data_IF_505417479333
#
_entry.id   IF_505417479333
#
_cell.length_a   1.000
_cell.length_b   1.000
_cell.length_c   1.000
_cell.angle_alpha   90.00
_cell.angle_beta   90.00
_cell.angle_gamma   90.00
#
_symmetry.space_group_name_H-M   'P 1'
#
loop_
_entity.id
_entity.type
_entity.pdbx_description
1 polymer ?
#
# COMPACT_ATOMS: atom_id res chain seq x y z
N UNK A 1 -11.92 -29.16 -7.32
CA UNK A 1 -12.20 -28.06 -5.44
C UNK A 1 -12.19 -26.59 -6.29
N UNK A 2 -13.13 -25.61 -5.95
CA UNK A 2 -12.97 -24.45 -5.55
C UNK A 2 -12.02 -24.04 -4.53
N UNK A 3 -11.21 -23.24 -4.25
CA UNK A 3 -10.54 -22.16 -3.28
C UNK A 3 -11.36 -21.35 -2.77
N UNK A 4 -11.74 -20.89 -1.32
CA UNK A 4 -12.69 -20.23 -1.05
C UNK A 4 -11.39 -19.04 -0.28
N UNK A 5 -11.05 -17.69 -0.93
CA UNK A 5 -10.29 -16.94 -0.42
C UNK A 5 -10.56 -15.54 0.05
N UNK A 6 -9.94 -15.41 1.74
CA UNK A 6 -10.46 -14.07 2.31
C UNK A 6 -9.30 -12.92 1.95
N UNK A 7 -9.66 -12.08 1.06
CA UNK A 7 -8.26 -10.88 0.59
C UNK A 7 -8.71 -9.73 1.44
N UNK A 8 -7.51 -9.32 2.18
CA UNK A 8 -7.27 -8.13 3.27
C UNK A 8 -6.54 -7.16 2.89
N UNK A 9 -7.20 -5.73 2.30
CA UNK A 9 -6.59 -4.68 2.60
C UNK A 9 -6.23 -3.42 3.30
N UNK A 10 -6.18 -3.32 4.41
CA UNK A 10 -5.78 -2.12 5.12
C UNK A 10 -5.29 -1.07 4.46
N UNK A 11 -6.49 -0.08 4.82
CA UNK A 11 -6.28 1.37 4.08
C UNK A 11 -5.73 2.65 5.11
N UNK A 12 -5.40 3.62 5.29
CA UNK A 12 -5.44 4.36 6.46
C UNK A 12 -6.58 4.89 7.13
N UNK A 13 -7.63 5.21 6.43
CA UNK A 13 -8.69 5.20 6.91
C UNK A 13 -10.37 4.26 6.56
N UNK A 14 -9.31 2.90 6.10
CA UNK A 14 -10.51 2.17 6.14
C UNK A 14 -9.85 0.42 5.79
N UNK A 15 -10.41 -0.23 6.10
CA UNK A 15 -10.14 -2.03 4.99
C UNK A 15 -11.56 -2.26 4.56
N UNK A 16 -10.53 -3.12 2.78
CA UNK A 16 -10.97 -2.84 2.16
C UNK A 16 -10.88 -4.67 2.62
N UNK A 17 -12.43 -5.42 2.03
CA UNK A 17 -12.25 -7.11 2.66
C UNK A 17 -12.93 -8.02 1.30
N UNK A 18 -12.58 -8.69 0.71
CA UNK A 18 -13.33 -9.50 -0.28
C UNK A 18 -13.40 -10.93 -0.07
N UNK A 19 -13.72 -12.16 -0.39
CA UNK A 19 -13.88 -13.64 -0.55
C UNK A 19 -14.15 -13.82 -2.33
N UNK A 20 -13.50 -14.61 -2.42
CA UNK A 20 -13.37 -15.58 -3.91
C UNK A 20 -13.36 -16.20 -3.70
N UNK A 21 -14.15 -17.34 -4.44
CA UNK A 21 -14.40 -18.81 -4.64
C UNK A 21 -13.49 -18.86 -6.54
N UNK A 22 -12.13 -19.46 -6.07
CA UNK A 22 -11.08 -18.87 -6.90
C UNK A 22 -11.05 -17.75 -7.94
N UNK A 23 -11.62 -17.68 -8.91
CA UNK A 23 -11.45 -16.23 -9.42
C UNK A 23 -12.75 -15.47 -9.71
N UNK A 24 -13.74 -15.97 -9.18
CA UNK A 24 -15.17 -15.56 -9.33
C UNK A 24 -15.06 -14.34 -7.30
N UNK A 25 -15.75 -13.20 -7.91
CA UNK A 25 -15.93 -12.22 -6.43
C UNK A 25 -17.27 -13.07 -6.36
N UNK A 26 -17.06 -13.21 -4.36
CA UNK A 26 -18.62 -13.84 -3.77
C UNK A 26 -18.83 -12.58 -2.99
N UNK A 27 -18.18 -11.98 -2.16
CA UNK A 27 -18.64 -10.79 -1.41
C UNK A 27 -17.32 -9.99 -0.96
N UNK A 28 -17.69 -8.57 -1.09
CA UNK A 28 -16.66 -7.36 -0.62
C UNK A 28 -17.61 -6.47 -0.17
N UNK A 29 -16.91 -6.31 1.17
CA UNK A 29 -17.02 -4.98 2.20
C UNK A 29 -15.97 -4.17 1.91
N UNK A 30 -15.84 -2.97 2.32
CA UNK A 30 -15.41 -1.50 2.52
C UNK A 30 -15.70 -1.06 3.87
N UNK A 31 -14.90 -1.59 4.64
CA UNK A 31 -15.07 -1.05 6.08
C UNK A 31 -14.07 0.49 6.64
N UNK A 32 -15.38 1.41 6.90
CA UNK A 32 -14.67 2.76 7.04
C UNK A 32 -14.53 2.78 8.55
N UNK A 33 -13.11 3.63 8.89
CA UNK A 33 -12.24 3.37 10.02
C UNK A 33 -12.86 5.35 10.77
N UNK A 34 -13.58 5.60 11.56
CA UNK A 34 -13.63 6.84 11.64
C UNK A 34 -12.13 7.12 12.72
N UNK A 35 -11.74 8.70 12.31
CA UNK A 35 -10.48 9.49 12.92
C UNK A 35 -10.85 8.86 14.29
N UNK A 36 -12.06 9.21 14.69
CA UNK A 36 -12.05 9.55 16.19
C UNK A 36 -11.68 7.55 16.46
N UNK A 37 -12.70 6.73 16.33
CA UNK A 37 -12.10 5.10 16.76
C UNK A 37 -10.56 5.31 16.27
N UNK A 38 -9.98 5.57 15.63
CA UNK A 38 -8.47 5.32 15.38
C UNK A 38 -7.39 5.82 16.29
N UNK A 39 -8.08 7.52 16.42
CA UNK A 39 -7.09 8.15 17.26
C UNK A 39 -6.96 7.53 18.40
N UNK A 40 -7.45 7.13 19.02
CA UNK A 40 -6.60 6.39 21.06
C UNK A 40 -5.59 5.38 20.45
N UNK A 41 -5.35 4.52 19.47
CA UNK A 41 -4.34 3.97 18.96
C UNK A 41 -3.29 4.74 19.18
N UNK A 42 -1.99 4.34 19.94
CA UNK A 42 -1.03 4.98 19.92
C UNK A 42 0.00 4.05 18.35
N UNK A 43 -0.34 3.04 17.82
CA UNK A 43 0.55 2.55 16.89
C UNK A 43 -0.50 2.07 15.66
N UNK A 44 -0.01 2.15 14.91
CA UNK A 44 -0.84 1.19 13.86
C UNK A 44 -1.14 0.06 13.92
N UNK A 45 -0.21 -0.84 14.45
CA UNK A 45 0.00 -2.02 15.32
C UNK A 45 -1.36 -2.40 16.29
N UNK A 46 -1.26 -1.75 17.29
CA UNK A 46 -2.10 -2.03 18.37
C UNK A 46 -4.00 -1.61 17.88
N UNK A 47 -3.68 -1.37 16.49
CA UNK A 47 -5.36 -1.51 15.75
C UNK A 47 -5.58 -2.63 15.34
N UNK A 48 -4.69 -3.62 15.32
CA UNK A 48 -4.84 -5.11 14.87
C UNK A 48 -6.10 -5.56 15.47
N UNK A 49 -6.55 -5.98 16.51
CA UNK A 49 -7.58 -6.80 17.46
C UNK A 49 -9.06 -6.28 16.73
N UNK A 50 -8.81 -4.65 17.03
CA UNK A 50 -10.24 -4.17 16.32
C UNK A 50 -9.96 -4.40 14.55
N UNK A 51 -9.43 -4.09 13.89
CA UNK A 51 -9.42 -4.20 12.60
C UNK A 51 -9.97 -5.45 12.40
N UNK A 52 -9.47 -6.69 13.06
CA UNK A 52 -10.09 -7.74 12.78
C UNK A 52 -10.73 -8.02 13.28
N UNK A 53 -11.49 -7.96 14.68
CA UNK A 53 -12.68 -8.37 14.72
C UNK A 53 -14.33 -7.76 13.75
N UNK A 54 -13.88 -6.26 13.52
CA UNK A 54 -14.54 -5.70 12.39
C UNK A 54 -14.52 -6.15 10.83
N UNK A 55 -13.53 -7.19 10.60
CA UNK A 55 -13.78 -8.26 9.32
C UNK A 55 -14.48 -9.09 9.53
N UNK A 56 -14.26 -9.88 10.77
CA UNK A 56 -15.10 -10.87 11.29
C UNK A 56 -16.36 -11.02 11.34
N UNK A 57 -16.75 -9.49 11.92
CA UNK A 57 -18.07 -9.36 11.81
C UNK A 57 -18.72 -9.41 10.91
N UNK A 58 -18.31 -8.22 9.81
CA UNK A 58 -18.89 -8.29 8.20
C UNK A 58 -18.65 -9.66 7.61
N UNK A 59 -17.61 -10.82 7.74
CA UNK A 59 -18.10 -11.89 7.34
C UNK A 59 -19.16 -12.42 7.98
N UNK A 60 -19.59 -12.69 9.21
CA UNK A 60 -20.77 -13.15 9.55
C UNK A 60 -21.96 -12.43 9.25
N UNK A 61 -22.21 -11.16 9.22
CA UNK A 61 -23.01 -10.43 8.00
C UNK A 61 -23.59 -10.83 6.85
N UNK A 62 -22.44 -11.23 6.44
CA UNK A 62 -22.54 -11.62 5.44
C UNK A 62 -22.79 -13.26 4.79
N UNK A 63 -23.02 -13.66 6.34
CA UNK A 63 -23.05 -15.58 6.33
C UNK A 63 -22.04 -16.13 5.82
N UNK A 64 -20.86 -15.65 5.44
CA UNK A 64 -19.58 -16.04 5.39
C UNK A 64 -19.08 -17.21 6.57
N UNK A 65 -19.26 -18.35 7.01
CA UNK A 65 -18.48 -19.28 7.90
C UNK A 65 -17.30 -18.91 7.81
N UNK A 66 -16.29 -18.63 9.17
CA UNK A 66 -15.08 -18.61 9.01
C UNK A 66 -13.67 -20.05 8.62
N UNK A 67 -14.97 -21.10 8.86
CA UNK A 67 -14.29 -22.25 8.39
C UNK A 67 -14.04 -22.47 6.73
N UNK A 68 -15.44 -21.92 6.32
CA UNK A 68 -15.68 -21.69 5.17
C UNK A 68 -14.20 -21.71 4.17
N UNK A 69 -13.34 -21.02 4.91
CA UNK A 69 -12.34 -20.22 4.15
C UNK A 69 -11.20 -21.26 4.07
N UNK A 70 -10.51 -21.67 3.02
CA UNK A 70 -9.45 -22.36 2.64
C UNK A 70 -7.77 -21.66 2.43
N UNK A 71 -7.91 -20.01 2.25
CA UNK A 71 -6.90 -19.39 2.64
C UNK A 71 -7.49 -17.74 3.31
N UNK A 72 -5.91 -17.46 3.36
CA UNK A 72 -6.20 -15.74 3.68
C UNK A 72 -4.96 -15.18 3.18
N UNK A 73 -5.23 -14.05 2.29
CA UNK A 73 -4.25 -13.33 1.62
C UNK A 73 -4.71 -11.79 1.72
N UNK A 74 -3.49 -11.38 2.03
CA UNK A 74 -3.34 -9.58 2.22
C UNK A 74 -2.39 -8.68 1.46
N UNK A 75 -2.70 -7.64 1.33
CA UNK A 75 -1.85 -6.55 0.94
C UNK A 75 -0.55 -6.53 1.74
N UNK A 76 0.52 -6.90 1.57
CA UNK A 76 1.82 -6.74 1.98
C UNK A 76 2.35 -5.63 2.26
N UNK A 77 2.85 -5.52 3.87
CA UNK A 77 3.28 -3.96 4.33
C UNK A 77 4.70 -4.00 3.90
N UNK A 78 5.67 -2.78 5.00
CA UNK A 78 6.60 -2.29 4.45
C UNK A 78 7.77 -3.26 4.96
N UNK A 79 8.36 -3.88 4.48
CA UNK A 79 9.40 -5.29 4.26
C UNK A 79 10.45 -4.90 4.54
N UNK A 80 11.86 -5.63 4.35
CA UNK A 80 13.06 -5.91 3.72
C UNK A 80 12.31 -5.64 1.91
N UNK A 81 13.75 -5.39 1.20
CA UNK A 81 13.36 -5.17 -0.04
C UNK A 81 13.19 -6.57 -0.17
N UNK A 82 12.69 -6.80 -1.48
CA UNK A 82 11.35 -8.14 -1.59
C UNK A 82 11.54 -8.24 -3.45
N UNK A 83 11.54 -9.52 -4.00
CA UNK A 83 11.23 -9.48 -5.11
C UNK A 83 10.12 -9.70 -5.48
N UNK A 84 8.88 -9.64 -6.79
CA UNK A 84 7.74 -9.57 -6.54
C UNK A 84 6.94 -10.79 -6.73
N UNK A 85 6.24 -11.34 -5.91
CA UNK A 85 5.44 -12.72 -6.14
C UNK A 85 4.54 -12.60 -4.60
N UNK A 86 4.55 -14.32 -4.35
CA UNK A 86 3.48 -14.49 -3.32
C UNK A 86 4.42 -15.44 -2.34
N UNK A 87 4.34 -14.68 -1.24
CA UNK A 87 5.02 -15.13 -0.33
C UNK A 87 4.02 -15.84 1.17
N UNK A 88 4.12 -16.73 1.72
CA UNK A 88 3.81 -17.57 3.14
C UNK A 88 3.58 -16.58 3.80
N UNK A 89 3.16 -16.16 4.82
CA UNK A 89 3.27 -15.17 5.97
C UNK A 89 3.87 -16.03 7.57
N UNK A 90 4.94 -15.60 7.76
CA UNK A 90 5.15 -16.37 8.80
C UNK A 90 5.35 -15.55 10.36
N UNK A 91 6.20 -15.79 11.46
CA UNK A 91 6.34 -15.25 12.55
C UNK A 91 7.24 -13.88 12.10
N UNK A 92 8.25 -14.26 11.60
CA UNK A 92 9.28 -13.37 11.29
C UNK A 92 9.10 -12.45 10.93
N UNK A 93 7.95 -12.36 9.44
CA UNK A 93 7.11 -11.17 8.87
C UNK A 93 6.48 -10.66 9.90
N UNK A 94 5.54 -11.29 10.76
CA UNK A 94 4.80 -10.40 11.76
C UNK A 94 5.53 -9.56 12.52
N UNK A 95 6.62 -10.12 12.92
CA UNK A 95 7.65 -9.58 14.06
C UNK A 95 8.08 -8.25 13.68
N UNK A 96 8.91 -8.41 12.53
CA UNK A 96 9.16 -7.53 12.12
C UNK A 96 8.21 -6.48 11.23
N UNK A 97 7.22 -6.59 10.84
CA UNK A 97 5.66 -5.57 10.25
C UNK A 97 5.77 -4.82 11.92
N UNK A 98 5.65 -5.31 13.30
CA UNK A 98 5.30 -5.00 14.19
C UNK A 98 6.64 -3.81 14.70
N UNK A 99 7.54 -3.93 14.70
CA UNK A 99 8.73 -3.08 15.00
C UNK A 99 8.46 -1.71 13.94
N UNK A 100 7.82 -1.96 12.80
CA UNK A 100 7.69 -0.73 12.41
C UNK A 100 9.45 -0.50 11.65
N UNK A 101 10.30 -0.98 11.69
CA UNK A 101 11.49 -0.58 11.01
C UNK A 101 11.49 0.58 9.96
N UNK A 102 10.89 0.43 8.99
CA UNK A 102 10.67 0.91 7.77
C UNK A 102 9.39 2.09 8.00
N UNK A 103 9.25 2.63 9.42
CA UNK A 103 7.91 3.06 8.92
C UNK A 103 6.32 2.56 9.64
N UNK A 104 5.19 3.68 10.32
CA UNK A 104 4.34 2.68 10.53
C UNK A 104 3.55 3.40 9.00
N UNK A 105 2.68 2.44 8.49
CA UNK A 105 1.51 2.42 7.54
C UNK A 105 0.83 1.15 7.97
N UNK A 106 -0.60 1.41 7.63
CA UNK A 106 -1.51 0.62 7.36
C UNK A 106 -1.60 -0.69 6.73
N UNK A 107 -0.86 -0.78 6.08
CA UNK A 107 -0.40 -2.44 5.16
C UNK A 107 0.20 -2.87 5.82
N UNK A 108 0.70 -2.31 6.62
CA UNK A 108 1.58 -3.55 7.54
C UNK A 108 0.89 -4.10 8.56
N UNK A 109 -0.53 -4.00 8.80
CA UNK A 109 -1.51 -4.80 9.88
C UNK A 109 -2.35 -5.87 8.73
N UNK A 110 -1.59 -5.86 7.46
CA UNK A 110 -2.46 -6.46 6.72
C UNK A 110 -1.82 -8.07 6.49
N UNK A 111 -0.41 -8.28 6.76
CA UNK A 111 0.06 -9.66 7.05
C UNK A 111 -0.20 -10.19 8.11
N UNK A 112 -0.32 -9.35 9.45
CA UNK A 112 -0.58 -9.37 10.97
C UNK A 112 -2.07 -10.21 10.92
N UNK A 113 -2.46 -9.61 10.53
CA UNK A 113 -4.22 -9.99 10.89
C UNK A 113 -4.23 -11.27 10.09
N UNK A 114 -3.72 -11.39 8.66
CA UNK A 114 -4.03 -12.46 7.66
C UNK A 114 -3.39 -13.88 8.68
N UNK A 115 -2.31 -13.76 9.08
CA UNK A 115 -1.32 -14.57 10.59
C UNK A 115 -2.11 -15.40 11.40
N UNK A 116 -2.57 -13.98 12.21
CA UNK A 116 -3.26 -14.35 13.04
C UNK A 116 -5.30 -15.28 12.86
N UNK A 117 -5.35 -14.50 12.07
CA UNK A 117 -7.12 -15.15 11.35
C UNK A 117 -6.62 -16.74 10.66
N UNK A 118 -5.59 -16.71 10.54
CA UNK A 118 -4.81 -17.83 9.52
C UNK A 118 -4.66 -19.09 10.76
N UNK A 119 -4.16 -18.61 11.57
CA UNK A 119 -3.17 -19.70 12.96
C UNK A 119 -4.78 -20.44 13.57
N UNK A 120 -5.63 -19.18 13.89
CA UNK A 120 -6.79 -19.34 14.35
C UNK A 120 -7.86 -20.61 13.80
N UNK A 121 -7.62 -20.31 12.45
CA UNK A 121 -8.77 -21.50 11.41
C UNK A 121 -7.92 -22.62 10.86
N UNK A 122 -6.31 -22.54 11.22
CA UNK A 122 -5.51 -23.99 10.99
C UNK A 122 -5.38 -23.93 9.40
N UNK A 123 -5.47 -22.35 8.83
CA UNK A 123 -5.22 -22.72 6.74
C UNK A 123 -3.88 -21.55 6.59
N UNK A 124 -4.15 -21.47 5.53
CA UNK A 124 -2.65 -20.95 4.87
C UNK A 124 -3.15 -19.34 5.02
N UNK A 125 -1.78 -18.23 4.96
CA UNK A 125 -1.52 -16.86 5.48
C UNK A 125 -0.67 -17.11 3.83
N UNK A 126 -1.00 -15.96 3.29
CA UNK A 126 -0.07 -14.99 1.97
C UNK A 126 -0.14 -13.67 2.33
N UNK A 127 1.40 -13.39 1.54
CA UNK A 127 1.08 -11.54 0.92
C UNK A 127 1.20 -11.71 -0.70
N UNK A 128 0.93 -11.19 -1.26
CA UNK A 128 1.24 -10.89 -2.62
C UNK A 128 1.57 -9.31 -2.63
N UNK A 129 2.57 -9.14 -3.43
CA UNK A 129 3.21 -8.05 -4.25
C UNK A 129 3.47 -6.98 -3.42
N UNK A 130 4.00 -7.12 -2.02
CA UNK A 130 4.41 -6.15 -0.87
C UNK A 130 4.82 -4.79 -1.74
N UNK A 131 4.16 -3.38 -0.77
CA UNK A 131 5.26 -2.06 -1.26
C UNK A 131 5.89 -2.17 -1.30
N UNK A 132 7.41 -2.96 -0.78
CA UNK A 132 8.71 -3.31 -0.33
C UNK A 132 9.21 -3.96 -1.81
N UNK A 133 8.35 -4.61 -3.17
CA UNK A 133 9.09 -4.94 -3.51
C UNK A 133 9.76 -3.89 -4.35
N UNK A 134 11.31 -4.75 -4.38
CA UNK A 134 12.41 -3.78 -5.63
C UNK A 134 12.96 -4.56 -6.18
N UNK A 135 12.89 -4.40 -7.68
CA UNK A 135 13.52 -4.55 -8.67
C UNK A 135 14.44 -3.77 -9.60
N UNK A 136 14.29 -2.34 -8.65
CA UNK A 136 15.10 -1.30 -9.25
C UNK A 136 16.91 -1.88 -9.86
N UNK A 137 17.18 -1.17 -10.90
CA UNK A 137 18.42 -1.73 -11.53
C UNK A 137 19.47 -0.94 -10.88
N UNK A 138 20.63 -1.28 -10.63
CA UNK A 138 21.43 -0.23 -9.61
C UNK A 138 21.64 1.01 -10.30
N UNK A 139 21.84 1.25 -11.76
CA UNK A 139 21.48 2.82 -12.26
C UNK A 139 20.45 3.80 -11.57
N UNK A 140 19.30 3.31 -11.67
CA UNK A 140 18.00 3.59 -10.83
C UNK A 140 17.87 4.05 -9.76
N UNK A 141 19.24 3.07 -8.92
CA UNK A 141 19.27 4.13 -7.60
C UNK A 141 19.83 5.26 -7.09
N UNK A 142 21.01 5.63 -8.46
CA UNK A 142 21.82 6.68 -8.34
C UNK A 142 20.82 7.89 -7.88
N UNK A 143 21.00 9.14 -7.63
CA UNK A 143 20.35 10.23 -7.28
C UNK A 143 21.18 11.03 -7.51
N UNK A 144 20.81 12.70 -7.33
CA UNK A 144 21.65 13.72 -7.25
C UNK A 144 22.87 14.00 -6.25
N UNK A 145 22.89 13.60 -5.27
CA UNK A 145 23.52 13.16 -4.07
C UNK A 145 24.02 12.31 -3.67
N UNK A 146 25.48 11.67 -3.91
CA UNK A 146 25.81 10.42 -3.82
C UNK A 146 25.87 9.95 -2.33
N UNK A 147 25.65 11.09 -1.34
CA UNK A 147 25.12 10.23 -0.13
C UNK A 147 23.69 9.84 0.42
N UNK A 148 23.07 10.26 -0.51
CA UNK A 148 21.21 9.52 -0.77
C UNK A 148 20.86 8.75 -1.86
N UNK A 149 21.02 7.52 -1.49
CA UNK A 149 20.27 6.69 -2.68
C UNK A 149 18.67 6.72 -2.91
N UNK A 150 17.98 6.51 -4.40
CA UNK A 150 16.57 6.21 -4.46
C UNK A 150 16.03 5.02 -3.53
N UNK A 151 15.36 5.04 -2.95
CA UNK A 151 14.17 3.68 -2.65
C UNK A 151 13.46 3.62 -3.15
N UNK A 152 12.98 2.15 -3.63
CA UNK A 152 12.04 1.66 -4.34
C UNK A 152 10.62 1.37 -2.99
N UNK A 153 9.51 1.80 -3.18
CA UNK A 153 8.56 1.69 -2.19
C UNK A 153 7.22 2.16 -3.21
N UNK A 154 6.40 1.28 -3.92
CA UNK A 154 5.64 1.65 -4.49
C UNK A 154 4.25 0.89 -4.81
N UNK A 155 3.35 1.23 -5.63
CA UNK A 155 2.02 0.49 -5.69
C UNK A 155 2.23 -1.07 -6.55
N UNK A 156 3.34 -1.54 -6.54
CA UNK A 156 4.11 -3.13 -6.77
C UNK A 156 2.37 -3.85 -7.20
N UNK A 157 1.72 -4.49 -6.21
CA UNK A 157 0.53 -5.08 -6.24
C UNK A 157 -0.14 -4.47 -7.64
N UNK A 158 -0.81 -3.14 -7.54
CA UNK A 158 -1.61 -2.79 -8.40
C UNK A 158 -1.26 -2.73 -9.74
N UNK A 159 0.47 -2.09 -10.05
CA UNK A 159 0.93 -1.99 -11.26
C UNK A 159 0.95 -2.96 -11.78
N UNK A 160 1.61 -4.06 -11.31
CA UNK A 160 1.72 -5.47 -11.28
C UNK A 160 0.73 -6.60 -12.40
N UNK A 161 -0.43 -6.68 -11.10
CA UNK A 161 -1.64 -6.67 -12.04
C UNK A 161 -2.37 -6.65 -12.91
N UNK A 162 -2.49 -4.91 -12.92
CA UNK A 162 -2.59 -4.29 -14.20
C UNK A 162 -1.74 -4.58 -15.73
N UNK A 163 -0.47 -4.81 -15.27
CA UNK A 163 0.12 -4.90 -16.42
C UNK A 163 0.17 -6.51 -16.73
N UNK A 164 -0.09 -7.52 -15.96
CA UNK A 164 -0.76 -8.91 -16.41
C UNK A 164 -2.03 -8.66 -17.41
N UNK A 165 -2.94 -7.86 -16.68
CA UNK A 165 -4.27 -7.86 -17.33
C UNK A 165 -3.66 -7.30 -18.89
N UNK A 166 -2.93 -6.10 -19.09
CA UNK A 166 -2.61 -5.47 -20.46
C UNK A 166 -1.97 -6.69 -21.20
N UNK A 167 -1.64 -7.44 -20.71
CA UNK A 167 -0.74 -8.41 -21.24
C UNK A 167 -1.59 -9.84 -22.56
N UNK A 168 -2.45 -10.14 -21.25
CA UNK A 168 -3.81 -10.82 -21.42
C UNK A 168 -4.46 -10.23 -22.62
N UNK A 169 -5.14 -8.89 -22.51
CA UNK A 169 -5.58 -8.51 -23.73
C UNK A 169 -4.59 -8.09 -24.83
N UNK A 170 -3.60 -7.93 -24.57
CA UNK A 170 -2.87 -8.27 -25.99
C UNK A 170 -2.05 -9.95 -26.49
N UNK A 171 -3.07 -11.35 -25.66
CA UNK A 171 -2.44 -11.92 -26.30
C UNK A 171 -1.14 -12.57 -25.85
N UNK A 172 -0.96 -11.69 -24.76
CA UNK A 172 0.98 -12.21 -24.91
C UNK A 172 1.29 -12.50 -23.04
N UNK A 173 2.27 -12.31 -22.60
CA UNK A 173 2.94 -12.71 -21.24
C UNK A 173 3.47 -11.15 -20.90
N UNK A 174 3.34 -11.38 -19.85
CA UNK A 174 3.81 -9.68 -18.70
C UNK A 174 5.40 -9.64 -19.11
N UNK A 175 5.99 -10.98 -18.80
CA UNK A 175 7.42 -11.16 -18.82
C UNK A 175 7.92 -10.95 -20.85
N UNK A 176 7.03 -10.75 -22.14
CA UNK A 176 7.83 -10.19 -22.95
C UNK A 176 7.17 -8.84 -23.20
N UNK A 177 6.80 -8.03 -22.43
CA UNK A 177 6.69 -6.99 -22.78
C UNK A 177 7.54 -5.52 -21.87
N UNK A 178 7.46 -4.48 -22.70
CA UNK A 178 8.22 -3.06 -21.53
C UNK A 178 7.07 -2.11 -21.56
N UNK A 179 6.32 -1.79 -19.86
CA UNK A 179 5.44 -0.73 -20.10
C UNK A 179 6.17 0.51 -19.17
N UNK A 180 4.89 1.39 -19.17
CA UNK A 180 5.43 2.35 -18.47
C UNK A 180 3.79 2.26 -17.91
N UNK A 181 3.75 2.10 -16.16
CA UNK A 181 2.77 2.35 -15.68
C UNK A 181 2.54 3.01 -14.68
N UNK A 182 1.35 4.23 -14.91
CA UNK A 182 1.33 5.20 -13.55
C UNK A 182 -0.09 4.50 -13.13
N UNK A 183 0.40 4.41 -11.50
CA UNK A 183 -0.92 4.28 -10.62
C UNK A 183 -0.95 5.66 -9.73
N UNK A 184 -2.27 6.34 -10.14
CA UNK A 184 -2.72 7.26 -10.25
C UNK A 184 -4.09 7.22 -8.75
N UNK A 185 -3.17 7.32 -7.63
CA UNK A 185 -4.30 7.69 -6.28
C UNK A 185 -3.98 8.44 -5.47
N UNK A 186 -4.44 7.90 -4.21
CA UNK A 186 -3.52 8.58 -3.04
C UNK A 186 -1.94 9.05 -2.48
N UNK A 187 -1.67 7.74 -3.33
CA UNK A 187 -0.04 7.96 -3.56
C UNK A 187 -0.05 8.40 -4.91
N UNK A 188 0.87 8.75 -5.84
CA UNK A 188 1.19 8.31 -7.20
C UNK A 188 2.80 7.91 -7.47
N UNK A 189 2.56 6.58 -8.10
CA UNK A 189 3.96 6.06 -8.75
C UNK A 189 3.84 5.74 -10.24
N UNK A 190 4.66 6.14 -11.01
CA UNK A 190 4.96 5.98 -12.56
C UNK A 190 6.56 4.65 -12.49
N UNK A 191 6.09 3.83 -13.15
CA UNK A 191 7.56 2.97 -13.22
C UNK A 191 7.86 2.42 -14.43
N UNK A 192 8.86 2.19 -14.67
CA UNK A 192 9.57 1.46 -16.13
C UNK A 192 9.17 -0.17 -15.71
N UNK A 193 8.42 -0.78 -16.32
CA UNK A 193 8.68 -2.29 -16.43
C UNK A 193 9.23 -2.64 -17.67
N UNK A 194 10.34 -3.67 -17.59
CA UNK A 194 10.70 -4.23 -17.88
C UNK A 194 11.05 -5.79 -17.79
N UNK A 195 9.54 -6.56 -18.97
CA UNK A 195 9.96 -8.03 -19.10
C UNK A 195 9.62 -8.68 -17.68
N UNK A 196 8.69 -8.41 -17.29
CA UNK A 196 8.08 -8.65 -15.90
C UNK A 196 8.66 -7.92 -14.61
N UNK A 197 9.90 -6.91 -14.99
CA UNK A 197 10.49 -6.37 -13.80
C UNK A 197 10.55 -5.15 -13.47
N UNK A 198 10.30 -4.61 -12.31
CA UNK A 198 9.97 -3.00 -12.24
C UNK A 198 11.42 -2.33 -11.95
N UNK A 199 12.19 -1.78 -13.20
CA UNK A 199 13.60 -1.62 -13.17
C UNK A 199 13.93 0.05 -12.70
N UNK A 200 12.97 0.78 -12.76
CA UNK A 200 13.02 2.59 -12.23
C UNK A 200 11.31 2.62 -11.99
N UNK A 201 11.66 3.45 -10.94
CA UNK A 201 10.20 3.79 -9.72
C UNK A 201 10.36 5.23 -9.21
N UNK A 202 9.54 6.12 -8.79
CA UNK A 202 9.99 6.66 -7.97
C UNK A 202 9.40 6.09 -6.68
N UNK A 203 9.84 6.54 -5.38
CA UNK A 203 9.76 6.42 -4.20
C UNK A 203 7.78 7.17 -3.92
N UNK A 204 6.94 6.62 -4.02
CA UNK A 204 6.10 7.10 -3.63
C UNK A 204 5.48 7.16 -2.22
N UNK A 205 6.09 6.64 -1.61
CA UNK A 205 5.89 7.20 -0.07
C UNK A 205 6.35 8.28 0.75
N UNK A 206 7.46 8.77 0.17
CA UNK A 206 8.25 9.95 0.96
C UNK A 206 8.50 11.10 0.27
N UNK A 207 7.61 10.63 -1.13
CA UNK A 207 7.08 12.29 -1.73
C UNK A 207 8.50 12.67 -2.93
N UNK A 208 9.08 11.30 -3.84
CA UNK A 208 9.63 11.23 -5.08
C UNK A 208 8.77 11.40 -6.35
N UNK A 209 8.84 12.22 -7.04
CA UNK A 209 8.16 11.99 -8.29
C UNK A 209 7.16 13.40 -8.48
N UNK A 210 5.84 13.09 -9.41
CA UNK A 210 4.65 13.85 -8.82
C UNK A 210 4.13 14.31 -7.73
N UNK A 211 3.05 15.07 -7.32
CA UNK A 211 2.66 15.64 -6.27
C UNK A 211 1.17 14.94 -6.63
N UNK A 212 0.91 14.16 -5.21
CA UNK A 212 -0.24 13.59 -5.21
C UNK A 212 -1.39 13.88 -4.71
N UNK A 213 -2.22 13.47 -4.62
CA UNK A 213 -4.00 14.14 -3.72
C UNK A 213 -3.36 14.18 -2.12
N UNK A 214 -2.49 13.84 -1.49
CA UNK A 214 -2.19 13.68 -0.02
C UNK A 214 -0.64 14.20 0.20
N UNK A 215 0.14 13.46 -1.05
CA UNK A 215 1.35 13.51 -0.60
C UNK A 215 2.47 14.57 -1.94
N UNK A 216 3.26 15.10 -0.87
CA UNK A 216 3.79 16.44 -1.83
C UNK A 216 4.92 16.31 -3.37
N UNK A 217 5.34 15.07 -3.35
CA UNK A 217 5.95 14.96 -4.07
C UNK A 217 7.05 15.88 -4.08
N UNK A 218 8.32 15.14 -5.23
CA UNK A 218 9.24 16.34 -5.51
C UNK A 218 9.34 17.78 -5.43
N UNK A 219 10.17 18.40 -4.01
CA UNK A 219 9.88 19.75 -4.07
C UNK A 219 11.22 20.22 -4.11
N UNK A 220 11.33 21.71 -4.48
CA UNK A 220 12.79 22.64 -4.61
C UNK A 220 13.37 22.28 -3.43
N UNK A 221 14.98 21.79 -3.43
CA UNK A 221 15.64 21.29 -2.26
C UNK A 221 16.10 22.54 -1.17
N UNK A 222 16.25 23.59 -2.01
CA UNK A 222 16.76 25.19 -1.71
C UNK A 222 16.01 25.77 -0.70
N UNK A 223 14.60 25.61 -0.77
CA UNK A 223 13.82 26.04 0.36
C UNK A 223 13.34 24.77 1.27
N UNK A 224 13.47 23.40 1.06
CA UNK A 224 13.08 22.38 2.22
C UNK A 224 14.15 22.46 3.01
N UNK A 225 15.62 22.52 2.67
CA UNK A 225 16.26 22.53 4.09
C UNK A 225 16.43 23.96 4.89
N UNK A 226 16.19 25.06 4.09
CA UNK A 226 15.95 26.14 4.82
C UNK A 226 14.63 26.48 5.69
N UNK A 227 13.85 25.33 4.94
CA UNK A 227 12.59 25.23 6.33
C UNK A 227 12.90 24.12 7.41
N UNK A 228 13.41 23.29 6.82
CA UNK A 228 13.81 22.38 8.14
C UNK A 228 14.68 22.68 8.89
N UNK A 229 15.54 23.89 8.44
CA UNK A 229 16.78 24.64 9.59
C UNK A 229 16.24 25.99 9.97
N UNK A 230 15.03 25.82 9.96
CA UNK A 230 13.79 27.38 10.09
C UNK A 230 13.78 27.49 11.70
N UNK A 231 14.18 26.70 12.49
CA UNK A 231 13.41 26.35 13.90
C UNK A 231 11.92 26.44 14.02
N UNK A 232 11.25 26.26 12.88
CA UNK A 232 9.53 26.55 12.91
C UNK A 232 9.19 25.12 13.18
N UNK A 233 9.62 24.32 12.38
CA UNK A 233 9.19 22.66 12.11
C UNK A 233 9.91 21.61 12.65
N UNK A 234 9.57 20.99 13.66
CA UNK A 234 10.10 19.34 13.94
C UNK A 234 9.89 18.42 12.52
N UNK A 235 10.92 17.67 12.40
CA UNK A 235 11.18 16.14 11.57
C UNK A 235 10.20 15.91 11.45
N UNK A 236 8.73 15.78 12.15
CA UNK A 236 7.31 15.16 12.37
C UNK A 236 6.57 15.86 11.15
N UNK A 237 6.23 17.40 11.61
CA UNK A 237 5.64 18.17 10.83
C UNK A 237 6.32 17.85 9.31
N UNK A 238 7.11 18.45 9.31
CA UNK A 238 7.74 18.57 7.79
C UNK A 238 7.47 17.15 7.23
N UNK A 239 7.66 15.75 8.07
CA UNK A 239 6.95 14.63 7.03
C UNK A 239 5.57 14.58 7.03
N UNK A 240 5.11 15.00 8.05
CA UNK A 240 3.26 15.36 7.92
C UNK A 240 2.87 16.45 6.47
N UNK A 241 3.74 17.47 6.33
CA UNK A 241 3.42 18.14 5.12
C UNK A 241 4.29 17.56 3.78
N UNK A 242 5.16 16.31 3.71
CA UNK A 242 5.11 15.30 2.86
C UNK A 242 3.94 14.52 2.90
N UNK A 243 3.44 13.64 3.93
CA UNK A 243 2.68 12.48 4.02
C UNK A 243 1.06 13.02 4.71
N UNK A 244 0.65 12.84 4.31
CA UNK A 244 -0.98 13.24 4.36
C UNK A 244 -1.69 14.72 4.67
N UNK A 245 -0.54 15.40 4.75
CA UNK A 245 -0.75 17.26 4.61
C UNK A 245 -0.30 17.97 3.06
N UNK A 246 0.59 16.56 2.24
CA UNK A 246 1.23 17.59 1.39
C UNK A 246 -0.12 17.24 0.03
N UNK A 247 0.77 17.30 -1.32
CA UNK A 247 -0.07 17.44 -2.54
C UNK A 247 -1.45 18.22 -2.25
N UNK A 248 -2.12 17.72 -3.32
CA UNK A 248 -3.75 19.19 -3.38
C UNK A 248 -4.17 18.72 -2.12
N UNK A 249 -4.14 18.40 -1.31
CA UNK A 249 -4.57 18.88 0.30
C UNK A 249 -3.93 19.66 0.89
N UNK A 250 -3.05 20.13 0.93
CA UNK A 250 -1.78 21.48 1.53
C UNK A 250 -2.57 22.83 0.66
N UNK A 251 -3.26 22.58 -0.80
CA UNK A 251 -3.87 23.94 -1.87
C UNK A 251 -4.93 24.01 -1.43
N UNK A 252 -5.55 22.65 -1.04
CA UNK A 252 -7.15 23.00 -1.25
C UNK A 252 -8.24 22.64 0.19
N UNK A 253 -7.44 21.90 0.91
CA UNK A 253 -8.16 20.97 2.36
C UNK A 253 -8.81 20.02 1.96
N UNK A 254 -8.51 19.55 0.92
CA UNK A 254 -9.69 18.17 0.45
C UNK A 254 -8.70 17.53 -0.26
N UNK A 255 -8.87 15.80 0.14
CA UNK A 255 -8.51 14.91 -0.97
C UNK A 255 -9.30 14.48 -2.22
N UNK A 256 -10.60 14.89 -1.84
CA UNK A 256 -11.50 14.47 -2.95
C UNK A 256 -11.57 15.16 -4.02
N UNK A 257 -10.93 14.62 -5.04
CA UNK A 257 -10.84 14.51 -6.73
C UNK A 257 -12.44 15.16 -7.12
N UNK A 258 -13.76 14.59 -6.47
CA UNK A 258 -14.78 14.99 -7.16
C UNK A 258 -14.91 16.52 -6.71
N UNK A 259 -14.95 16.56 -5.10
CA UNK A 259 -14.96 18.01 -4.88
C UNK A 259 -13.89 19.02 -5.59
N UNK A 260 -12.31 18.72 -5.86
CA UNK A 260 -11.63 19.48 -6.84
C UNK A 260 -12.44 19.55 -8.17
N UNK A 261 -13.09 18.74 -8.76
CA UNK A 261 -13.42 18.71 -10.12
C UNK A 261 -14.46 19.79 -10.26
N UNK A 262 -15.40 20.23 -8.98
CA UNK A 262 -16.38 21.16 -8.71
C UNK A 262 -16.07 22.17 -8.56
N UNK A 263 -14.99 22.62 -8.11
CA UNK A 263 -14.38 23.61 -7.61
C UNK A 263 -13.84 24.38 -8.95
N UNK A 264 -12.50 23.64 -9.70
CA UNK A 264 -12.37 23.85 -10.89
C UNK A 264 -13.72 24.12 -11.88
N UNK A 265 -14.43 23.63 -12.05
CA UNK A 265 -16.07 23.99 -12.82
C UNK A 265 -17.18 25.32 -12.81
N UNK A 266 -16.22 25.98 -11.82
CA UNK A 266 -16.77 27.26 -10.83
C UNK A 266 -15.82 28.48 -11.14
#
# INVERSE_FOLDING_TARGET
MSYRILVINPGSTSTKTAVYEDDELIWESKISHNVDEIAPFPTVYSQKDFRMNLIISELEKAGIGLNSLDAITARGGMLKPLESGTYSVNREMVDYLKEAKRGEHASNLGAVIAFDLGNQLGIPSFIVDPVSVDEMEPIARISGMADIERTCIFHALNQKAIARQVAEEKNTEYEKLNLIVAHLGGGISVACHQKGRVIDVNNALDGEGPMSTERSGTVPLGPLYRMCFSGKYTLEEIKRKNYGQGGIVSYLGTNDAREIVKMIAQ
#
